data_IF_089550778054
#
_entry.id   IF_089550778054
#
_cell.length_a   1.000
_cell.length_b   1.000
_cell.length_c   1.000
_cell.angle_alpha   90.00
_cell.angle_beta   90.00
_cell.angle_gamma   90.00
#
_symmetry.space_group_name_H-M   'P 1'
#
loop_
_entity.id
_entity.type
_entity.pdbx_description
1 polymer ?
#
# COMPACT_ATOMS: atom_id res chain seq x y z
N UNK A 1 93.16 -18.87 -39.51
CA UNK A 1 92.52 -17.37 -38.94
C UNK A 1 91.60 -17.68 -38.94
N UNK A 2 90.77 -17.75 -37.56
CA UNK A 2 89.86 -17.90 -37.03
C UNK A 2 89.17 -16.47 -36.25
N UNK A 3 88.20 -16.35 -36.75
CA UNK A 3 87.31 -15.12 -36.58
C UNK A 3 86.84 -15.26 -34.99
N UNK A 4 87.68 -13.62 -34.24
CA UNK A 4 86.99 -13.83 -33.00
C UNK A 4 85.42 -12.97 -33.09
N UNK A 5 84.35 -13.50 -31.96
CA UNK A 5 83.02 -12.52 -32.32
C UNK A 5 83.02 -11.57 -31.27
N UNK A 6 82.72 -10.19 -32.13
CA UNK A 6 82.56 -9.31 -31.42
C UNK A 6 81.45 -9.02 -30.20
N UNK A 7 81.19 -8.51 -29.26
CA UNK A 7 80.81 -8.40 -28.12
C UNK A 7 79.96 -6.78 -28.39
N UNK A 8 79.03 -7.06 -28.49
CA UNK A 8 78.08 -5.82 -28.38
C UNK A 8 77.45 -5.11 -27.20
N UNK A 9 77.55 -4.17 -26.56
CA UNK A 9 76.65 -4.04 -25.04
C UNK A 9 75.66 -4.24 -24.96
N UNK A 10 75.75 -4.88 -23.38
CA UNK A 10 74.31 -4.88 -22.89
C UNK A 10 73.60 -3.57 -22.21
N UNK A 11 72.53 -2.63 -22.91
CA UNK A 11 71.94 -1.58 -22.29
C UNK A 11 71.01 -2.40 -21.30
N UNK A 12 71.18 -2.59 -20.33
CA UNK A 12 70.03 -3.20 -19.29
C UNK A 12 69.06 -1.87 -19.55
N UNK A 13 67.45 -2.19 -20.34
CA UNK A 13 66.55 -1.44 -19.88
C UNK A 13 66.31 -0.81 -18.30
N UNK A 14 66.80 0.38 -18.06
CA UNK A 14 66.18 0.98 -16.60
C UNK A 14 64.81 1.10 -16.84
N UNK A 15 64.39 0.00 -16.19
CA UNK A 15 63.13 -0.16 -15.83
C UNK A 15 62.29 1.08 -14.91
N UNK A 16 61.65 2.45 -15.70
CA UNK A 16 61.39 3.07 -14.47
C UNK A 16 60.09 2.84 -13.24
N UNK A 17 60.66 3.15 -12.30
CA UNK A 17 60.01 2.67 -11.32
C UNK A 17 59.02 3.95 -11.02
N UNK A 18 57.54 3.93 -11.74
CA UNK A 18 57.06 5.21 -12.23
C UNK A 18 55.48 4.72 -12.22
N UNK A 19 55.16 3.23 -12.05
CA UNK A 19 53.95 3.07 -12.60
C UNK A 19 53.40 1.98 -11.52
N UNK A 20 54.39 1.96 -10.60
CA UNK A 20 53.59 1.04 -9.31
C UNK A 20 52.78 2.22 -8.26
N UNK A 21 52.40 3.47 -8.62
CA UNK A 21 51.99 4.25 -7.77
C UNK A 21 50.97 4.85 -8.58
N UNK A 22 50.34 4.31 -9.45
CA UNK A 22 48.79 4.33 -10.00
C UNK A 22 47.71 2.81 -9.72
N UNK A 23 47.53 2.60 -8.86
CA UNK A 23 47.35 1.34 -8.45
C UNK A 23 47.14 1.10 -7.41
N UNK A 24 47.15 2.34 -6.46
CA UNK A 24 47.03 2.70 -5.15
C UNK A 24 45.54 3.16 -4.54
N UNK A 25 44.74 3.64 -5.67
CA UNK A 25 43.94 5.07 -5.22
C UNK A 25 42.64 4.68 -5.83
N UNK A 26 42.22 3.27 -5.39
CA UNK A 26 41.09 2.66 -5.61
C UNK A 26 40.79 1.65 -4.01
N UNK A 27 41.17 1.39 -3.19
CA UNK A 27 41.24 0.44 -2.32
C UNK A 27 39.21 1.20 -1.15
N UNK A 28 38.51 0.46 -1.94
CA UNK A 28 37.03 0.63 -1.04
C UNK A 28 37.40 -0.65 -0.26
N UNK A 29 37.50 -0.27 1.01
CA UNK A 29 37.70 -0.68 2.04
C UNK A 29 37.24 -2.07 2.01
N UNK A 30 36.76 -3.39 1.97
CA UNK A 30 36.14 -4.65 2.33
C UNK A 30 35.32 -4.15 3.40
N UNK A 31 35.59 -3.75 4.44
CA UNK A 31 34.36 -3.15 5.45
C UNK A 31 33.44 -1.67 5.03
N UNK A 32 33.98 -1.48 4.21
CA UNK A 32 33.27 -0.07 3.72
C UNK A 32 32.27 -0.85 2.96
N UNK A 33 32.59 -1.82 1.95
CA UNK A 33 31.97 -2.82 0.90
C UNK A 33 30.94 -3.21 1.83
N UNK A 34 31.19 -3.67 3.23
CA UNK A 34 30.58 -4.69 3.74
C UNK A 34 29.85 -3.87 4.92
N UNK A 35 29.91 -2.26 4.89
CA UNK A 35 29.00 -1.76 5.43
C UNK A 35 27.94 -1.11 4.48
N UNK A 36 28.21 -0.71 3.74
CA UNK A 36 27.75 -0.36 2.17
C UNK A 36 26.56 -1.19 1.90
N UNK A 37 26.90 -2.79 2.02
CA UNK A 37 25.94 -3.73 1.70
C UNK A 37 24.75 -4.15 2.65
N UNK A 38 25.41 -4.13 3.86
CA UNK A 38 24.87 -3.61 5.12
C UNK A 38 23.65 -2.39 4.94
N UNK A 39 24.29 -1.38 4.94
CA UNK A 39 23.27 -0.36 4.64
C UNK A 39 22.25 -0.49 3.66
N UNK A 40 22.33 -1.05 2.42
CA UNK A 40 21.85 -1.03 1.09
C UNK A 40 20.91 -2.45 1.51
N UNK A 41 21.18 -3.10 2.14
CA UNK A 41 20.27 -4.65 2.67
C UNK A 41 19.48 -3.49 3.68
N UNK A 42 19.79 -2.69 4.48
CA UNK A 42 18.80 -2.61 5.88
C UNK A 42 18.04 -1.13 4.79
N UNK A 43 18.26 -0.84 4.12
CA UNK A 43 17.65 0.67 3.37
C UNK A 43 16.63 -0.13 1.94
N UNK A 44 16.63 -1.34 1.55
CA UNK A 44 16.41 -2.24 0.87
C UNK A 44 15.18 -3.36 1.70
N UNK A 45 15.45 -3.47 3.00
CA UNK A 45 14.27 -3.92 4.35
C UNK A 45 13.75 -2.63 4.27
N UNK A 46 13.87 -1.79 4.23
CA UNK A 46 13.16 -0.04 4.96
C UNK A 46 12.52 0.13 3.74
N UNK A 47 12.98 -0.36 2.06
CA UNK A 47 11.80 0.26 0.75
C UNK A 47 10.67 -1.28 0.89
N UNK A 48 10.94 -2.21 2.01
CA UNK A 48 9.81 -2.79 1.85
C UNK A 48 8.73 -2.32 2.08
N UNK A 49 7.35 -2.52 1.34
CA UNK A 49 6.13 -1.68 1.48
C UNK A 49 5.54 -0.99 2.53
N UNK A 50 5.86 0.23 2.27
CA UNK A 50 5.49 0.95 3.54
C UNK A 50 3.90 1.41 3.38
N UNK A 51 3.60 0.31 4.76
CA UNK A 51 1.88 0.88 4.50
C UNK A 51 1.64 1.36 5.90
N UNK A 52 0.44 2.26 6.03
CA UNK A 52 0.16 2.51 7.32
C UNK A 52 -0.43 1.43 8.89
N UNK A 53 -0.32 2.04 9.45
CA UNK A 53 -0.81 1.28 10.97
C UNK A 53 -2.40 0.94 10.72
N UNK A 54 -2.89 0.42 10.90
CA UNK A 54 -4.56 -0.07 11.02
C UNK A 54 -5.45 0.96 11.61
N UNK A 55 -5.07 1.59 12.97
CA UNK A 55 -4.97 1.99 13.66
C UNK A 55 -5.25 4.04 12.64
N UNK A 56 -4.40 4.50 11.81
CA UNK A 56 -4.32 5.35 11.51
C UNK A 56 -5.29 5.48 10.14
N UNK A 57 -5.82 3.99 9.66
CA UNK A 57 -6.61 3.97 8.15
C UNK A 57 -8.12 4.63 8.81
N UNK A 58 -8.42 4.86 9.65
CA UNK A 58 -9.78 5.32 9.26
C UNK A 58 -9.51 6.89 9.67
N UNK A 59 -8.39 7.53 10.27
CA UNK A 59 -8.25 9.16 10.63
C UNK A 59 -7.42 9.44 9.44
N UNK A 60 -6.63 8.46 8.90
CA UNK A 60 -6.11 9.77 7.22
C UNK A 60 -6.93 9.19 6.55
N UNK A 61 -8.15 8.46 6.71
CA UNK A 61 -9.46 8.64 5.62
C UNK A 61 -10.41 9.77 6.07
N UNK A 62 -10.30 10.09 7.00
CA UNK A 62 -11.52 11.27 7.80
C UNK A 62 -10.43 12.40 7.13
N UNK A 63 -9.28 12.43 7.51
CA UNK A 63 -8.30 13.86 6.81
C UNK A 63 -8.60 13.98 5.41
N UNK A 64 -8.96 12.71 4.70
CA UNK A 64 -8.95 13.32 2.68
C UNK A 64 -10.72 13.23 3.04
N UNK A 65 -11.25 13.21 3.88
CA UNK A 65 -13.19 13.37 3.31
C UNK A 65 -12.82 15.09 3.25
N UNK A 66 -13.39 15.46 2.55
CA UNK A 66 -13.52 17.18 2.16
C UNK A 66 -15.28 17.38 1.61
N UNK A 67 -15.78 18.39 1.70
CA UNK A 67 -16.64 18.80 1.09
C UNK A 67 -17.80 18.12 -0.08
N UNK A 68 -18.48 17.75 -0.48
CA UNK A 68 -19.34 17.01 -1.07
C UNK A 68 -20.03 17.66 -1.83
N UNK A 69 -20.70 18.38 -3.08
CA UNK A 69 -21.07 18.80 -3.87
C UNK A 69 -22.38 17.82 -4.08
N UNK A 70 -23.52 17.09 -2.86
CA UNK A 70 -24.52 16.18 -3.32
C UNK A 70 -24.85 16.30 -4.25
N UNK A 71 -25.60 17.85 -4.63
CA UNK A 71 -26.61 17.63 -5.53
C UNK A 71 -25.96 17.58 -7.24
N UNK A 72 -24.93 18.12 -7.09
CA UNK A 72 -24.09 17.66 -8.48
C UNK A 72 -23.64 16.27 -8.81
N UNK A 73 -23.40 15.46 -7.94
CA UNK A 73 -23.03 14.18 -7.80
C UNK A 73 -24.71 13.49 -7.99
N UNK A 74 -25.64 13.93 -7.33
CA UNK A 74 -27.30 12.97 -7.42
C UNK A 74 -27.85 13.23 -8.48
N UNK A 75 -27.75 14.48 -9.61
CA UNK A 75 -28.41 14.47 -11.05
C UNK A 75 -27.55 14.63 -12.02
N UNK A 76 -26.26 14.30 -11.65
CA UNK A 76 -25.09 14.18 -12.82
C UNK A 76 -25.50 13.50 -14.48
N UNK A 77 -26.21 12.38 -13.85
CA UNK A 77 -26.61 11.35 -14.99
C UNK A 77 -28.50 11.83 -15.34
N UNK A 78 -28.92 12.42 -14.82
CA UNK A 78 -30.35 12.62 -14.78
C UNK A 78 -30.90 13.69 -15.55
N UNK A 79 -31.14 13.70 -16.73
CA UNK A 79 -31.52 15.01 -18.30
C UNK A 79 -32.93 14.98 -17.29
N UNK A 80 -33.51 15.26 -16.52
CA UNK A 80 -34.92 15.57 -16.05
C UNK A 80 -34.90 16.51 -14.89
N UNK A 81 -33.23 16.80 -14.45
CA UNK A 81 -33.37 17.54 -13.11
C UNK A 81 -33.10 18.60 -13.39
N UNK A 82 -34.02 19.74 -12.70
CA UNK A 82 -33.62 21.00 -12.94
C UNK A 82 -33.33 21.98 -11.40
N UNK A 83 -33.45 23.09 -11.88
CA UNK A 83 -32.28 23.93 -10.50
C UNK A 83 -33.57 23.37 -9.21
N UNK A 84 -34.75 23.50 -9.45
CA UNK A 84 -35.69 22.98 -7.93
C UNK A 84 -35.40 21.52 -7.67
N UNK A 85 -34.74 20.93 -8.26
CA UNK A 85 -34.87 19.22 -7.69
C UNK A 85 -34.14 18.86 -6.49
N UNK A 86 -34.68 18.75 -5.55
CA UNK A 86 -34.55 18.87 -3.68
C UNK A 86 -33.90 17.47 -3.76
N UNK A 87 -32.49 17.54 -3.15
CA UNK A 87 -31.46 16.50 -2.20
C UNK A 87 -32.87 15.47 -1.84
N UNK A 88 -32.60 14.17 -0.91
CA UNK A 88 -33.61 13.41 -0.56
C UNK A 88 -32.54 12.87 0.33
N UNK A 89 -33.19 12.71 1.83
CA UNK A 89 -32.52 11.63 2.13
C UNK A 89 -31.57 10.24 1.78
N UNK A 90 -31.89 10.15 0.54
CA UNK A 90 -31.32 8.44 0.30
C UNK A 90 -30.18 9.00 -0.56
N UNK A 91 -29.67 10.53 -1.01
CA UNK A 91 -28.84 11.09 -2.05
C UNK A 91 -27.57 11.11 -1.03
N UNK A 92 -28.12 11.67 0.19
CA UNK A 92 -27.23 12.09 1.40
C UNK A 92 -26.19 10.70 1.80
N UNK A 93 -27.42 9.68 1.79
CA UNK A 93 -26.70 8.00 2.11
C UNK A 93 -26.00 7.71 1.14
N UNK A 94 -26.17 7.33 0.07
CA UNK A 94 -25.39 6.38 -1.14
C UNK A 94 -24.21 7.36 -1.38
N UNK A 95 -24.50 8.77 -1.25
CA UNK A 95 -23.08 9.30 -2.04
C UNK A 95 -22.24 9.62 -1.10
N UNK A 96 -22.03 9.99 0.13
CA UNK A 96 -21.58 9.80 1.66
C UNK A 96 -21.07 8.29 1.60
N UNK A 97 -21.53 7.26 1.48
CA UNK A 97 -20.94 5.77 1.36
C UNK A 97 -20.17 5.36 0.13
N UNK A 98 -21.20 6.09 -0.92
CA UNK A 98 -19.90 5.54 -1.98
C UNK A 98 -18.39 6.50 -2.26
N UNK A 99 -18.44 8.04 -1.50
CA UNK A 99 -17.46 8.68 -1.34
C UNK A 99 -16.07 8.38 -0.62
N UNK A 100 -16.46 7.69 0.42
CA UNK A 100 -15.55 6.98 1.54
C UNK A 100 -15.34 5.79 0.93
N UNK A 101 -16.22 5.01 0.06
CA UNK A 101 -15.51 3.33 -0.42
C UNK A 101 -14.39 4.20 -1.72
N UNK A 102 -14.89 5.10 -2.18
CA UNK A 102 -13.68 5.94 -3.69
C UNK A 102 -13.06 6.10 -2.89
N UNK A 103 -12.60 6.89 -1.57
CA UNK A 103 -11.17 7.46 -1.04
C UNK A 103 -10.53 6.19 -0.63
N UNK A 104 -11.11 5.36 0.05
CA UNK A 104 -10.54 3.67 0.63
C UNK A 104 -9.62 2.72 -0.77
N UNK A 105 -10.55 3.03 -2.01
CA UNK A 105 -10.01 2.65 -2.97
C UNK A 105 -9.11 3.28 -3.98
N UNK A 106 -8.81 4.53 -3.62
CA UNK A 106 -7.86 5.05 -4.47
C UNK A 106 -6.75 4.99 -3.36
N UNK A 107 -6.43 4.67 -2.12
CA UNK A 107 -5.57 5.11 -1.22
C UNK A 107 -4.77 3.38 -1.12
N UNK A 108 -5.81 2.37 -1.59
CA UNK A 108 -5.89 1.01 -1.94
C UNK A 108 -5.84 0.57 -0.21
N UNK A 109 -6.66 0.96 0.55
CA UNK A 109 -6.76 0.88 2.12
C UNK A 109 -8.65 -0.02 2.25
N UNK A 110 -8.79 -1.08 1.27
CA UNK A 110 -9.70 -1.35 0.86
C UNK A 110 -11.06 -1.77 2.22
N UNK A 111 -11.55 -1.38 2.43
CA UNK A 111 -12.63 -0.92 3.21
C UNK A 111 -14.23 -1.76 2.93
N UNK A 112 -14.60 -3.18 4.00
CA UNK A 112 -15.57 -3.68 3.51
C UNK A 112 -16.08 -4.46 4.67
N UNK A 113 -17.43 -5.26 4.46
CA UNK A 113 -17.67 -6.27 5.19
C UNK A 113 -17.76 -7.72 4.49
N UNK A 114 -17.59 -8.49 5.47
CA UNK A 114 -17.56 -10.11 5.48
C UNK A 114 -18.36 -11.04 6.39
N UNK A 115 -19.16 -11.63 5.76
CA UNK A 115 -20.21 -11.93 6.98
C UNK A 115 -20.97 -11.15 7.70
N UNK A 116 -20.77 -10.92 8.84
CA UNK A 116 -20.92 -10.26 9.98
C UNK A 116 -20.23 -9.32 10.33
N UNK A 117 -18.67 -9.51 10.15
CA UNK A 117 -17.99 -8.26 10.48
C UNK A 117 -17.44 -7.89 9.25
N UNK A 118 -16.13 -6.79 9.43
CA UNK A 118 -15.86 -5.65 9.08
C UNK A 118 -14.65 -5.35 8.96
N UNK A 119 -14.14 -5.16 7.62
CA UNK A 119 -12.65 -4.93 7.64
C UNK A 119 -12.15 -3.91 7.07
N UNK A 120 -10.81 -3.71 7.36
CA UNK A 120 -9.91 -2.20 6.79
C UNK A 120 -8.83 -3.32 6.06
N UNK A 121 -8.28 -3.23 4.58
CA UNK A 121 -6.84 -3.50 4.59
C UNK A 121 -5.81 -2.23 4.25
N UNK A 122 -5.09 -2.46 4.60
CA UNK A 122 -3.62 -1.14 5.18
C UNK A 122 -2.47 -1.53 3.70
N UNK A 123 -2.92 -2.44 3.36
CA UNK A 123 -1.88 -2.08 2.21
C UNK A 123 -0.83 -3.68 2.34
N UNK A 124 -1.20 -4.54 3.46
CA UNK A 124 -0.38 -5.30 3.48
C UNK A 124 -1.61 -6.43 4.03
N UNK A 125 -2.39 -6.91 4.67
CA UNK A 125 -3.42 -7.38 5.35
C UNK A 125 -4.34 -6.75 5.94
N UNK A 126 -5.58 -7.67 6.07
CA UNK A 126 -7.10 -7.11 6.95
C UNK A 126 -6.99 -7.43 7.82
N UNK A 127 -7.41 -6.09 9.05
CA UNK A 127 -8.01 -6.41 10.26
C UNK A 127 -9.44 -6.16 10.41
N UNK A 128 -10.13 -6.77 11.88
CA UNK A 128 -11.30 -6.73 11.86
C UNK A 128 -11.15 -5.06 12.37
N UNK A 129 -12.40 -4.42 12.24
CA UNK A 129 -13.03 -3.01 12.52
C UNK A 129 -14.54 -3.30 13.72
N UNK A 130 -14.17 -2.89 14.61
CA UNK A 130 -15.52 -2.98 15.85
C UNK A 130 -16.41 -2.01 14.83
N UNK A 131 -17.91 -2.61 15.07
CA UNK A 131 -18.96 -2.02 14.32
C UNK A 131 -19.41 -0.12 14.79
N UNK A 132 -19.11 -0.39 16.27
CA UNK A 132 -19.27 1.08 16.83
C UNK A 132 -18.39 1.98 16.02
N UNK A 133 -17.22 2.11 16.00
CA UNK A 133 -15.96 2.37 15.39
C UNK A 133 -16.50 2.78 13.99
N UNK A 134 -16.62 1.70 13.06
CA UNK A 134 -17.16 2.35 11.86
C UNK A 134 -18.49 3.50 12.04
N UNK A 135 -19.59 2.72 13.04
CA UNK A 135 -20.47 3.64 12.74
C UNK A 135 -20.14 5.15 13.04
N UNK A 136 -19.16 5.54 13.91
CA UNK A 136 -18.33 7.05 14.47
C UNK A 136 -17.62 7.15 13.81
N UNK A 137 -17.25 6.48 12.67
CA UNK A 137 -15.82 7.02 11.22
C UNK A 137 -17.39 7.64 10.21
N UNK A 138 -18.46 6.74 9.96
CA UNK A 138 -19.05 7.08 8.82
C UNK A 138 -20.04 8.48 8.83
N UNK A 139 -20.69 8.72 10.65
CA UNK A 139 -21.04 9.89 11.07
C UNK A 139 -20.58 10.83 10.62
N UNK A 140 -18.55 10.85 11.28
CA UNK A 140 -18.19 12.11 11.34
C UNK A 140 -17.84 12.73 9.49
N UNK A 141 -17.55 11.13 9.20
CA UNK A 141 -17.34 11.49 7.75
C UNK A 141 -18.40 12.27 6.83
N UNK A 142 -19.82 11.48 7.14
CA UNK A 142 -21.08 12.55 6.33
C UNK A 142 -20.98 13.86 6.57
N UNK A 143 -20.71 14.25 8.01
CA UNK A 143 -20.99 15.55 8.61
C UNK A 143 -19.40 16.61 7.82
N UNK A 144 -18.29 15.98 8.03
CA UNK A 144 -17.84 16.64 6.79
C UNK A 144 -17.73 16.89 5.69
N UNK A 145 -18.27 16.04 4.78
CA UNK A 145 -19.05 15.92 3.13
C UNK A 145 -20.04 17.06 3.16
N UNK A 146 -20.83 17.29 4.46
CA UNK A 146 -21.52 18.41 4.32
C UNK A 146 -22.94 18.52 4.83
N UNK A 147 -23.32 16.96 5.16
CA UNK A 147 -24.73 17.04 5.79
C UNK A 147 -24.35 17.40 7.12
N UNK A 148 -25.98 18.48 7.28
CA UNK A 148 -25.98 18.78 8.50
C UNK A 148 -25.61 17.87 9.65
N UNK A 149 -25.49 18.83 10.62
CA UNK A 149 -25.05 18.16 11.80
C UNK A 149 -25.89 17.34 12.46
N UNK A 150 -26.72 17.86 13.10
CA UNK A 150 -28.02 17.28 13.80
C UNK A 150 -28.92 15.78 12.96
N UNK A 151 -28.85 16.23 11.72
CA UNK A 151 -29.16 15.04 10.87
C UNK A 151 -27.82 14.05 11.17
N UNK A 152 -26.90 14.24 10.62
CA UNK A 152 -25.65 13.31 10.77
C UNK A 152 -25.75 12.49 11.73
N UNK A 153 -25.54 12.87 12.77
CA UNK A 153 -25.77 12.66 14.52
C UNK A 153 -27.19 11.92 15.12
N UNK A 154 -28.46 12.49 13.96
CA UNK A 154 -29.53 11.45 14.31
C UNK A 154 -29.77 10.21 14.49
N UNK A 155 -29.82 9.22 15.19
CA UNK A 155 -29.96 8.14 15.06
C UNK A 155 -30.01 7.59 14.33
N UNK A 156 -31.49 8.01 13.66
CA UNK A 156 -31.66 7.25 12.80
C UNK A 156 -31.35 7.29 11.27
N UNK A 157 -30.64 8.48 10.81
CA UNK A 157 -29.62 8.63 9.94
C UNK A 157 -28.06 7.53 10.20
N UNK A 158 -27.55 7.80 11.04
CA UNK A 158 -26.55 6.99 11.44
C UNK A 158 -26.80 5.53 11.26
N UNK A 159 -27.92 5.37 11.63
CA UNK A 159 -28.63 3.52 11.08
C UNK A 159 -27.99 3.32 10.05
N UNK A 160 -29.35 4.06 9.19
CA UNK A 160 -28.98 4.28 7.85
C UNK A 160 -28.21 3.92 7.31
N UNK A 161 -27.30 4.97 7.52
CA UNK A 161 -26.03 5.66 6.84
C UNK A 161 -25.27 3.99 7.22
N UNK A 162 -25.33 3.58 8.09
CA UNK A 162 -24.58 2.17 8.74
C UNK A 162 -24.96 1.30 7.54
N UNK A 163 -26.38 1.08 7.36
CA UNK A 163 -27.22 -0.53 6.39
C UNK A 163 -26.77 0.29 5.08
N UNK A 164 -26.38 1.60 4.52
CA UNK A 164 -26.36 1.75 3.10
C UNK A 164 -24.67 1.50 3.03
N UNK A 165 -23.89 1.26 4.25
CA UNK A 165 -22.69 0.83 3.90
C UNK A 165 -22.30 -0.72 4.51
N UNK A 166 -23.74 -0.81 4.56
CA UNK A 166 -23.41 -2.65 5.01
C UNK A 166 -23.72 -3.28 3.57
N UNK A 167 -25.05 -2.77 2.51
CA UNK A 167 -25.01 -3.47 1.41
C UNK A 167 -24.11 -2.68 -0.02
N UNK A 168 -23.28 -1.99 0.48
CA UNK A 168 -22.05 -1.34 -0.65
C UNK A 168 -21.32 -1.99 -0.51
N UNK A 169 -20.95 -2.31 0.82
CA UNK A 169 -19.36 -3.06 1.25
C UNK A 169 -19.43 -4.38 0.90
N UNK A 170 -20.74 -5.32 0.76
CA UNK A 170 -20.29 -6.26 0.83
C UNK A 170 -19.23 -7.17 -0.09
N UNK A 171 -18.36 -8.00 0.45
CA UNK A 171 -16.96 -9.07 -0.10
C UNK A 171 -17.45 -10.31 -0.32
N UNK A 172 -17.75 -10.47 -0.99
CA UNK A 172 -17.71 -12.01 -1.62
C UNK A 172 -16.75 -13.05 -1.00
N UNK A 173 -16.74 -14.24 -0.33
CA UNK A 173 -15.69 -14.85 0.07
C UNK A 173 -15.07 -15.15 -1.07
N UNK A 174 -13.31 -14.79 -0.72
CA UNK A 174 -12.17 -14.82 -2.29
C UNK A 174 -12.76 -16.76 -2.47
N UNK A 175 -12.34 -16.58 -3.33
CA UNK A 175 -12.48 -18.59 -4.55
C UNK A 175 -11.01 -18.81 -3.92
N UNK A 176 -11.32 -20.47 -3.03
CA UNK A 176 -9.90 -20.86 -2.35
C UNK A 176 -9.83 -21.34 -3.62
N UNK A 177 -8.13 -21.15 -3.80
CA UNK A 177 -7.68 -22.58 -4.33
C UNK A 177 -7.22 -23.38 -3.50
N UNK A 178 -6.80 -24.57 -3.17
CA UNK A 178 -6.43 -25.35 -2.59
C UNK A 178 -4.71 -25.77 -2.70
N UNK A 179 -4.38 -25.48 -4.00
CA UNK A 179 -3.06 -25.64 -4.78
C UNK A 179 -2.08 -25.09 -3.84
N UNK A 180 -2.66 -23.58 -3.83
CA UNK A 180 -1.88 -22.74 -3.63
C UNK A 180 -2.05 -21.82 -2.14
N UNK A 181 -0.47 -22.01 -1.47
CA UNK A 181 -0.71 -21.59 -0.01
C UNK A 181 -0.43 -19.77 -0.28
N UNK A 182 -0.69 -19.22 0.51
CA UNK A 182 -0.38 -17.22 0.57
C UNK A 182 -0.13 -17.42 2.05
N UNK A 183 0.83 -16.44 2.60
CA UNK A 183 1.52 -16.22 3.80
C UNK A 183 1.96 -14.73 3.80
N UNK A 184 1.71 -13.63 4.39
CA UNK A 184 1.82 -12.25 4.86
C UNK A 184 2.78 -12.51 5.58
N UNK A 185 4.44 -11.83 4.84
CA UNK A 185 5.49 -11.06 5.69
C UNK A 185 5.41 -9.67 5.38
N UNK A 186 6.73 -9.53 6.44
CA UNK A 186 6.99 -7.75 6.38
C UNK A 186 7.52 -7.59 5.04
N UNK A 187 7.73 -8.10 3.77
CA UNK A 187 8.36 -7.81 2.71
C UNK A 187 7.10 -8.44 1.10
N UNK A 188 6.16 -9.21 2.07
CA UNK A 188 5.29 -9.04 0.97
C UNK A 188 4.50 -10.29 0.95
N UNK A 189 3.83 -11.17 0.27
CA UNK A 189 3.05 -12.25 0.34
C UNK A 189 3.94 -13.55 -0.29
N UNK A 190 4.46 -14.40 0.36
CA UNK A 190 4.65 -15.54 -0.15
C UNK A 190 3.72 -16.79 -0.72
N UNK A 191 4.02 -16.79 -2.15
CA UNK A 191 3.12 -17.46 -2.87
C UNK A 191 4.04 -19.02 -2.44
N UNK A 192 2.96 -20.58 -2.46
CA UNK A 192 3.50 -21.90 -2.21
C UNK A 192 2.66 -22.56 -2.95
N UNK A 193 2.79 -22.68 -3.96
CA UNK A 193 2.14 -23.17 -5.29
C UNK A 193 3.27 -25.27 -5.60
N UNK A 194 2.38 -26.06 -6.45
CA UNK A 194 2.92 -27.06 -6.85
C UNK A 194 4.13 -27.17 -7.34
N UNK A 195 4.27 -25.92 -8.76
CA UNK A 195 5.85 -26.09 -8.99
C UNK A 195 6.38 -25.00 -8.89
N UNK A 196 5.90 -23.80 -8.45
CA UNK A 196 6.55 -22.33 -8.36
C UNK A 196 6.33 -21.97 -6.29
N UNK A 197 7.31 -21.27 -6.08
CA UNK A 197 7.49 -20.10 -4.98
C UNK A 197 7.98 -19.41 -5.27
N UNK A 198 7.20 -18.05 -5.34
CA UNK A 198 7.85 -16.42 -5.43
C UNK A 198 6.78 -15.53 -4.19
N UNK A 199 7.94 -14.62 -3.86
CA UNK A 199 7.47 -13.60 -3.24
C UNK A 199 7.17 -12.40 -4.28
N UNK A 200 5.79 -11.63 -4.24
CA UNK A 200 5.20 -10.84 -4.50
C UNK A 200 4.41 -9.41 -3.58
N UNK A 201 4.02 -8.78 -4.23
CA UNK A 201 3.35 -7.45 -3.45
C UNK A 201 1.83 -7.86 -3.04
N UNK A 202 2.14 -7.72 -1.69
CA UNK A 202 0.47 -7.91 -1.30
C UNK A 202 -0.76 -7.54 -1.75
N UNK A 203 -1.73 -8.38 -1.57
CA UNK A 203 -3.22 -8.47 -2.47
C UNK A 203 -4.36 -8.03 -1.54
N UNK A 204 -5.18 -6.98 -1.80
CA UNK A 204 -6.37 -7.18 -0.41
C UNK A 204 -7.21 -8.07 -1.36
N UNK A 205 -7.37 -8.43 -2.77
CA UNK A 205 -8.16 -9.65 -3.45
C UNK A 205 -7.63 -11.14 -2.51
N UNK A 206 -6.47 -11.44 -1.88
CA UNK A 206 -6.09 -12.98 -1.03
C UNK A 206 -6.95 -12.55 0.07
N UNK A 207 -7.87 -11.70 0.46
CA UNK A 207 -8.19 -11.22 2.19
C UNK A 207 -7.37 -12.11 3.03
N UNK A 208 -6.24 -12.01 3.12
CA UNK A 208 -5.39 -12.54 4.34
C UNK A 208 -5.19 -11.70 5.42
N UNK A 209 -5.78 -12.09 6.40
CA UNK A 209 -6.08 -11.08 8.35
C UNK A 209 -5.31 -11.28 8.97
N UNK A 210 -3.61 -11.73 8.60
CA UNK A 210 -2.50 -11.69 9.68
C UNK A 210 -1.26 -11.43 8.50
N UNK A 211 -0.21 -10.92 9.41
CA UNK A 211 0.63 -11.10 8.65
C UNK A 211 1.94 -10.88 9.97
N UNK A 212 3.16 -12.34 9.17
CA UNK A 212 4.27 -12.85 10.25
C UNK A 212 5.20 -11.59 10.38
N UNK A 213 6.17 -11.33 11.38
CA UNK A 213 6.84 -10.64 11.76
C UNK A 213 8.51 -10.44 11.74
N UNK A 214 8.39 -11.15 10.07
CA UNK A 214 9.71 -11.75 9.34
C UNK A 214 9.04 -11.21 8.05
N UNK A 215 10.33 -11.17 7.83
CA UNK A 215 11.00 -11.14 6.16
C UNK A 215 11.15 -12.73 5.80
N UNK A 216 10.87 -13.03 4.08
CA UNK A 216 11.39 -13.92 3.47
C UNK A 216 12.96 -14.21 3.21
#
# INVERSE_FOLDING_TARGET
MRDEPQSYPVETPEYQEKDTKKLQDSKVSLNDLRSQIKQEATHLKHSAFVFPAHEQIMSQLLGQVGAVKFWEVAFKDNDKADENSKLEKKHYLIISVEEIMRLARDNKWGLCRKGAFFYTFNGAFWKSIEKDDLKAFLRTAAEQMGVERFTARHFEFADHLFKQFNETGYLPAPKENKEVVKINLTNGTFEIGTNRQFLRAPDQADFITHQLPFAY
#
